data_IF_245693567284
#
_entry.id   IF_245693567284
#
_cell.length_a   1.000
_cell.length_b   1.000
_cell.length_c   1.000
_cell.angle_alpha   90.00
_cell.angle_beta   90.00
_cell.angle_gamma   90.00
#
_symmetry.space_group_name_H-M   'P 1'
#
loop_
_entity.id
_entity.type
_entity.pdbx_description
1 polymer ?
#
# COMPACT_ATOMS: atom_id res chain seq x y z
N UNK A 1 -4.31 0.57 1.30
CA UNK A 1 -5.01 0.13 2.34
C UNK A 1 -5.53 1.32 2.60
N UNK A 2 -4.99 2.02 3.38
CA UNK A 2 -5.18 3.21 4.63
C UNK A 2 -6.14 4.10 3.65
N UNK A 3 -6.26 4.62 2.41
CA UNK A 3 -7.43 5.45 1.91
C UNK A 3 -8.55 4.61 2.00
N UNK A 4 -8.84 3.19 1.82
CA UNK A 4 -10.27 2.42 1.79
C UNK A 4 -10.24 1.85 3.03
N UNK A 5 -9.75 2.47 4.11
CA UNK A 5 -10.02 1.71 5.66
C UNK A 5 -11.04 2.47 6.33
N UNK A 6 -11.74 1.63 6.64
CA UNK A 6 -12.86 2.23 7.90
C UNK A 6 -12.15 3.34 9.29
N UNK A 7 -10.72 3.05 9.03
CA UNK A 7 -10.47 3.84 10.11
C UNK A 7 -9.54 5.50 9.08
N UNK A 8 -9.91 5.77 8.24
CA UNK A 8 -10.09 6.86 7.34
C UNK A 8 -10.17 8.02 7.50
N UNK A 9 -9.64 8.99 6.87
CA UNK A 9 -10.19 10.34 7.89
C UNK A 9 -9.23 11.32 6.66
N UNK A 10 -10.17 13.04 6.46
CA UNK A 10 -9.67 14.02 5.52
C UNK A 10 -7.92 14.11 5.99
N UNK A 11 -7.79 13.84 7.26
CA UNK A 11 -5.84 13.88 7.44
C UNK A 11 -5.19 12.92 6.58
N UNK A 12 -5.66 11.60 6.61
CA UNK A 12 -4.87 10.38 6.11
C UNK A 12 -5.09 10.14 4.69
N UNK A 13 -5.93 10.84 4.14
CA UNK A 13 -6.48 10.41 2.68
C UNK A 13 -5.49 11.22 1.56
N UNK A 14 -5.57 12.99 2.29
CA UNK A 14 -4.50 13.54 1.37
C UNK A 14 -3.02 12.82 1.53
N UNK A 15 -2.55 12.32 2.85
CA UNK A 15 -1.10 11.52 2.72
C UNK A 15 -1.45 10.25 2.01
N UNK A 16 -2.30 9.48 1.96
CA UNK A 16 -2.87 8.15 1.11
C UNK A 16 -2.49 8.46 -0.29
N UNK A 17 -3.20 9.30 -0.73
CA UNK A 17 -3.25 9.84 -2.42
C UNK A 17 -2.05 10.44 -2.58
N UNK A 18 -1.21 11.06 -1.75
CA UNK A 18 -0.04 11.75 -2.07
C UNK A 18 1.03 10.93 -2.71
N UNK A 19 1.02 10.10 -1.04
CA UNK A 19 1.87 8.97 -1.25
C UNK A 19 1.99 7.97 -2.86
N UNK A 20 0.71 7.73 -3.04
CA UNK A 20 0.07 6.72 -4.14
C UNK A 20 0.74 7.39 -5.63
N UNK A 21 0.50 8.69 -5.43
CA UNK A 21 0.62 9.53 -6.44
C UNK A 21 2.22 9.71 -6.91
N UNK A 22 3.32 9.73 -5.96
CA UNK A 22 4.59 9.59 -5.78
C UNK A 22 4.81 7.99 -6.05
N UNK A 23 4.63 7.17 -5.54
CA UNK A 23 4.85 5.40 -6.01
C UNK A 23 4.93 5.61 -7.57
N UNK A 24 3.94 5.97 -8.04
CA UNK A 24 3.28 5.64 -9.40
C UNK A 24 4.40 6.76 -10.26
N UNK A 25 4.65 7.76 -9.56
CA UNK A 25 5.66 8.51 -10.80
C UNK A 25 6.70 8.23 -10.54
N UNK A 26 7.40 7.50 -9.56
CA UNK A 26 9.16 7.49 -9.29
C UNK A 26 9.41 6.15 -9.25
N UNK A 27 8.21 5.30 -9.04
CA UNK A 27 9.23 3.86 -8.34
C UNK A 27 9.49 3.10 -9.46
N UNK A 28 9.35 3.09 -10.82
CA UNK A 28 9.88 2.67 -11.97
C UNK A 28 11.24 3.03 -12.01
N UNK A 29 11.13 4.48 -12.52
CA UNK A 29 12.29 5.05 -12.80
C UNK A 29 14.34 4.54 -11.29
N UNK A 30 13.42 4.68 -10.60
CA UNK A 30 14.22 4.10 -8.84
C UNK A 30 14.69 2.90 -8.86
N UNK A 31 13.91 1.85 -9.51
CA UNK A 31 13.87 0.72 -9.84
C UNK A 31 15.21 0.33 -11.03
N UNK A 32 14.46 0.64 -12.10
CA UNK A 32 15.56 0.79 -13.29
C UNK A 32 16.67 1.29 -13.27
N UNK A 33 16.72 2.59 -13.24
CA UNK A 33 17.87 3.54 -13.76
C UNK A 33 18.22 3.71 -12.42
N UNK A 34 18.32 3.66 -10.85
CA UNK A 34 18.81 3.95 -9.67
C UNK A 34 19.21 5.41 -9.55
N UNK A 35 17.91 6.01 -10.15
CA UNK A 35 17.84 7.74 -10.57
C UNK A 35 18.02 8.85 -8.89
N UNK A 36 18.22 9.21 -8.37
CA UNK A 36 19.01 9.74 -7.09
C UNK A 36 17.65 10.17 -6.74
N UNK A 37 16.75 11.50 -7.62
CA UNK A 37 15.64 12.15 -7.56
C UNK A 37 14.38 10.85 -7.33
N UNK A 38 14.64 10.15 -8.45
CA UNK A 38 13.21 9.29 -8.18
C UNK A 38 13.35 8.20 -6.51
N UNK A 39 14.63 7.95 -6.48
CA UNK A 39 15.21 7.52 -5.24
C UNK A 39 14.39 8.15 -3.66
N UNK A 40 15.03 9.99 -4.07
CA UNK A 40 14.37 10.39 -2.57
C UNK A 40 12.79 10.57 -2.79
N UNK A 41 12.38 10.69 -3.94
CA UNK A 41 10.33 10.96 -3.84
C UNK A 41 10.10 9.28 -3.76
N UNK A 42 11.34 8.27 -3.63
CA UNK A 42 10.38 6.88 -3.56
C UNK A 42 10.36 6.84 -1.70
N UNK A 43 11.32 7.53 -1.07
CA UNK A 43 11.78 7.70 0.30
C UNK A 43 10.93 8.66 1.08
N UNK A 44 10.88 9.89 0.18
CA UNK A 44 9.45 10.90 0.96
C UNK A 44 7.66 10.05 1.12
N UNK A 45 7.67 8.81 -0.18
CA UNK A 45 6.48 8.18 -0.72
C UNK A 45 6.02 7.47 0.44
N UNK A 46 7.46 6.50 0.91
CA UNK A 46 7.09 5.43 1.75
C UNK A 46 6.97 6.30 3.32
N UNK A 47 7.33 7.71 4.06
CA UNK A 47 7.18 7.87 5.44
C UNK A 47 5.69 8.71 5.27
N UNK A 48 5.48 9.34 4.28
CA UNK A 48 3.99 9.85 3.82
C UNK A 48 3.29 8.46 3.61
N UNK A 49 3.18 7.37 3.21
CA UNK A 49 2.07 6.14 2.91
C UNK A 49 2.28 5.87 4.74
N UNK A 50 3.51 5.58 5.59
CA UNK A 50 3.83 5.56 6.80
C UNK A 50 2.66 6.18 7.36
N UNK A 51 2.88 7.87 7.58
CA UNK A 51 1.84 8.91 8.48
C UNK A 51 0.90 8.17 8.07
N UNK A 52 0.02 7.58 6.89
CA UNK A 52 -1.35 7.41 6.64
C UNK A 52 -1.85 6.42 7.26
N UNK A 53 -1.31 5.20 7.20
CA UNK A 53 -1.61 3.67 7.50
C UNK A 53 -1.15 3.58 9.14
N UNK A 54 -0.34 4.38 10.24
CA UNK A 54 0.05 4.90 11.63
C UNK A 54 -1.43 4.79 12.02
N UNK A 55 -2.35 6.01 11.73
CA UNK A 55 -3.50 6.45 11.65
C UNK A 55 -4.82 5.69 10.99
N UNK A 56 -4.23 5.69 10.08
CA UNK A 56 -5.68 4.77 9.26
C UNK A 56 -5.52 3.26 9.41
N UNK A 57 -5.09 2.72 9.94
CA UNK A 57 -4.54 1.29 9.99
C UNK A 57 -4.47 1.04 8.25
N UNK A 58 -4.56 -0.62 8.14
CA UNK A 58 -4.12 -1.24 6.84
C UNK A 58 -5.60 -1.84 6.77
N UNK A 59 -5.42 -3.18 5.73
CA UNK A 59 -6.37 -4.29 5.50
C UNK A 59 -6.42 -5.77 5.52
N UNK A 60 -7.23 -6.18 4.99
CA UNK A 60 -6.77 -7.79 4.77
C UNK A 60 -5.68 -8.24 3.48
N UNK A 61 -5.29 -7.42 2.86
CA UNK A 61 -4.22 -7.50 1.84
C UNK A 61 -3.08 -7.66 3.27
N UNK A 62 -2.44 -6.87 3.71
CA UNK A 62 -1.45 -6.99 4.56
C UNK A 62 -2.30 -8.24 5.60
N UNK A 63 -2.85 -8.54 6.17
CA UNK A 63 -3.25 -9.71 7.34
C UNK A 63 -2.80 -10.98 6.69
N UNK A 64 -3.32 -10.98 4.72
CA UNK A 64 -2.92 -12.26 4.33
C UNK A 64 -1.85 -12.39 3.86
N UNK A 65 -1.07 -11.30 3.73
CA UNK A 65 0.85 -11.55 3.50
C UNK A 65 1.49 -11.67 5.15
N UNK A 66 1.15 -11.53 6.16
CA UNK A 66 1.71 -11.76 7.29
C UNK A 66 1.42 -13.07 7.34
N UNK A 67 0.43 -14.17 7.08
CA UNK A 67 0.18 -15.30 6.72
C UNK A 67 0.29 -15.86 6.44
N UNK A 68 0.38 -16.11 5.00
CA UNK A 68 1.56 -16.14 3.80
C UNK A 68 3.13 -16.40 4.18
N UNK A 69 3.45 -15.04 4.38
CA UNK A 69 4.86 -15.09 4.72
C UNK A 69 5.49 -15.39 5.87
N UNK A 70 4.64 -15.95 7.01
CA UNK A 70 4.85 -16.82 8.33
C UNK A 70 5.00 -17.70 7.64
N UNK A 71 4.21 -18.60 6.83
CA UNK A 71 4.27 -20.02 6.52
C UNK A 71 4.76 -20.56 5.75
N UNK A 72 4.96 -19.46 4.71
CA UNK A 72 5.86 -19.80 3.64
C UNK A 72 7.34 -18.86 3.07
N UNK A 73 7.29 -18.30 4.38
CA UNK A 73 8.76 -17.35 4.14
C UNK A 73 9.21 -16.86 2.96
N UNK A 74 7.90 -16.18 2.27
CA UNK A 74 7.80 -15.09 1.55
C UNK A 74 8.17 -13.60 1.60
N UNK A 75 9.33 -12.87 0.63
CA UNK A 75 8.89 -11.57 0.98
C UNK A 75 7.88 -10.79 1.02
N UNK A 76 7.90 -10.15 1.81
CA UNK A 76 6.54 -9.59 2.43
C UNK A 76 6.03 -8.36 1.23
N UNK A 77 6.90 -7.55 1.14
CA UNK A 77 6.50 -7.01 -0.63
C UNK A 77 5.71 -7.31 -1.40
N UNK A 78 6.59 -8.18 -2.00
CA UNK A 78 6.29 -9.01 -3.08
C UNK A 78 5.10 -9.85 -2.78
N UNK A 79 5.00 -10.51 -1.55
CA UNK A 79 3.66 -11.10 -1.45
C UNK A 79 2.39 -10.14 -1.44
N UNK A 80 2.36 -8.97 -0.82
CA UNK A 80 1.40 -8.05 -0.92
C UNK A 80 1.02 -7.39 -2.50
N UNK A 81 2.34 -6.99 -3.25
CA UNK A 81 1.89 -6.51 -4.63
C UNK A 81 1.02 -7.80 -5.44
N UNK A 82 1.36 -9.23 -5.07
CA UNK A 82 0.37 -10.52 -5.80
C UNK A 82 -0.85 -10.29 -5.66
N UNK A 83 -0.95 -10.15 -4.19
CA UNK A 83 -2.60 -10.13 -3.69
C UNK A 83 -3.50 -8.95 -3.34
N UNK A 84 -2.83 -7.64 -3.76
CA UNK A 84 -3.30 -6.14 -3.85
C UNK A 84 -4.70 -5.99 -5.13
N UNK A 85 -4.42 -6.65 -5.96
CA UNK A 85 -5.26 -6.56 -7.01
C UNK A 85 -6.53 -6.79 -6.97
N UNK A 86 -6.05 -8.64 -6.10
CA UNK A 86 -7.36 -9.70 -5.81
C UNK A 86 -8.30 -8.78 -4.34
N UNK A 87 -7.64 -8.38 -3.61
CA UNK A 87 -8.16 -7.47 -2.60
C UNK A 87 -9.20 -6.36 -2.91
N UNK A 88 -8.28 -5.52 -4.08
CA UNK A 88 -9.34 -4.52 -4.30
C UNK A 88 -10.36 -4.89 -5.21
N UNK A 89 -10.19 -5.95 -6.14
CA UNK A 89 -11.61 -6.41 -6.07
C UNK A 89 -12.70 -6.91 -5.26
N UNK A 90 -12.04 -7.55 -4.82
CA UNK A 90 -12.79 -8.09 -3.07
C UNK A 90 -13.55 -6.81 -2.43
N UNK A 91 -12.86 -5.27 -2.24
CA UNK A 91 -13.15 -4.45 -1.52
C UNK A 91 -14.41 -4.29 -2.32
N UNK A 92 -13.99 -3.44 -3.92
CA UNK A 92 -14.78 -2.80 -4.47
C UNK A 92 -16.13 -3.81 -4.54
N UNK A 93 -16.50 -4.72 -4.02
CA UNK A 93 -17.69 -5.37 -4.11
C UNK A 93 -18.75 -4.69 -2.97
N UNK A 94 -20.03 -4.46 -3.49
CA UNK A 94 -20.46 -4.21 -2.04
C UNK A 94 -20.89 -5.75 -1.16
N UNK A 95 -20.61 -5.98 -0.20
CA UNK A 95 -20.92 -7.10 1.26
C UNK A 95 -22.09 -7.39 0.93
N UNK A 96 -22.51 -8.50 0.51
CA UNK A 96 -23.59 -9.78 0.96
C UNK A 96 -23.54 -9.90 1.81
N UNK A 97 -24.70 -10.25 3.13
CA UNK A 97 -24.55 -11.33 3.40
C UNK A 97 -25.67 -12.37 2.99
N UNK A 98 -25.17 -13.69 2.07
CA UNK A 98 -25.65 -14.49 1.83
C UNK A 98 -26.41 -15.34 2.80
#
# INVERSE_FOLDING_TARGET
>A
EAYVSQMASDFTDGLALQAIKLVFENLESSVKNADFHSREKMHNASTIAGMAFANAFLGISHSMAHKIGAQFHTIHGRTNAILLPYVIRYNGTRPAKT
#
